data_IF_806221904958
#
_entry.id   IF_806221904958
#
_cell.length_a   1.000
_cell.length_b   1.000
_cell.length_c   1.000
_cell.angle_alpha   90.00
_cell.angle_beta   90.00
_cell.angle_gamma   90.00
#
_symmetry.space_group_name_H-M   'P 1'
#
loop_
_entity.id
_entity.type
_entity.pdbx_description
1 polymer ?
#
# COMPACT_ATOMS: atom_id res chain seq x y z
N UNK A 1 2.27 -4.97 15.39
CA UNK A 1 1.28 -5.12 14.23
C UNK A 1 0.37 -3.57 14.48
N UNK A 2 0.84 -2.60 13.26
CA UNK A 2 -0.14 -1.51 13.23
C UNK A 2 -1.43 -1.91 12.77
N UNK A 3 -2.27 -0.92 13.12
CA UNK A 3 -3.59 -0.80 12.29
C UNK A 3 -3.90 -0.85 10.63
N UNK A 4 -2.83 -0.07 10.13
CA UNK A 4 -3.04 -0.18 8.35
C UNK A 4 -2.50 -1.90 8.32
N UNK A 5 -1.36 -2.41 8.67
CA UNK A 5 -1.06 -3.89 8.35
C UNK A 5 -2.58 -4.96 8.64
N UNK A 6 -3.15 -4.22 9.39
CA UNK A 6 -4.61 -5.43 10.16
C UNK A 6 -5.51 -5.00 8.82
N UNK A 7 -5.68 -3.58 8.50
CA UNK A 7 -6.77 -3.59 7.60
C UNK A 7 -6.34 -3.79 6.08
N UNK A 8 -5.12 -3.62 5.77
CA UNK A 8 -4.65 -4.68 4.57
C UNK A 8 -4.85 -6.41 4.07
N UNK A 9 -4.61 -7.10 5.67
CA UNK A 9 -4.54 -7.96 5.90
C UNK A 9 -6.09 -8.83 5.12
N UNK A 10 -7.02 -7.81 6.15
CA UNK A 10 -8.56 -7.93 5.87
C UNK A 10 -8.87 -7.59 4.63
N UNK A 11 -8.57 -6.54 3.95
CA UNK A 11 -9.25 -6.93 2.63
C UNK A 11 -7.73 -7.85 1.34
N UNK A 12 -7.16 -8.01 2.01
CA UNK A 12 -6.31 -9.49 1.17
C UNK A 12 -7.07 -10.93 1.71
N UNK A 13 -7.60 -11.21 3.42
CA UNK A 13 -8.46 -12.34 3.75
C UNK A 13 -9.25 -13.13 2.82
N UNK A 14 -10.03 -11.87 2.02
CA UNK A 14 -11.11 -12.41 0.82
C UNK A 14 -10.66 -12.72 -0.24
N UNK A 15 -9.20 -12.61 -0.47
CA UNK A 15 -9.23 -12.25 -2.07
C UNK A 15 -8.01 -14.01 -2.74
N UNK A 16 -8.24 -13.89 -4.23
CA UNK A 16 -7.41 -15.07 -4.39
C UNK A 16 -5.92 -14.27 -4.19
N UNK A 17 -4.78 -15.46 -4.06
CA UNK A 17 -3.25 -14.99 -3.50
C UNK A 17 -2.99 -14.10 -5.08
N UNK A 18 -3.47 -14.29 -6.13
CA UNK A 18 -3.16 -13.77 -7.65
C UNK A 18 -4.16 -12.01 -7.74
N UNK A 19 -4.99 -12.23 -6.62
CA UNK A 19 -5.74 -10.68 -6.83
C UNK A 19 -5.61 -9.64 -6.23
N UNK A 20 -5.72 -8.63 -7.10
CA UNK A 20 -5.17 -7.53 -5.98
C UNK A 20 -6.18 -6.59 -5.37
N UNK A 21 -5.75 -6.28 -4.66
CA UNK A 21 -7.37 -5.17 -3.34
C UNK A 21 -7.65 -4.59 -4.17
N UNK A 22 -9.38 -4.62 -4.71
CA UNK A 22 -9.69 -3.42 -5.35
C UNK A 22 -9.96 -2.13 -5.01
N UNK A 23 -9.79 -1.41 -5.76
CA UNK A 23 -9.78 -0.06 -5.46
C UNK A 23 -10.78 1.05 -4.36
N UNK A 24 -12.00 0.20 -4.27
CA UNK A 24 -13.21 0.51 -3.05
C UNK A 24 -12.80 -0.13 -1.86
N UNK A 25 -11.27 -1.40 -1.59
CA UNK A 25 -11.21 -1.47 -0.43
C UNK A 25 -10.14 -0.45 -0.25
N UNK A 26 -9.30 -0.33 -0.88
CA UNK A 26 -8.34 0.90 -0.52
C UNK A 26 -8.98 2.24 0.05
N UNK A 27 -9.71 2.94 -0.67
CA UNK A 27 -11.09 3.58 -0.22
C UNK A 27 -11.03 3.55 1.16
N UNK A 28 -11.88 2.38 1.36
CA UNK A 28 -12.06 2.09 2.65
C UNK A 28 -10.89 2.37 3.85
N UNK A 29 -9.91 2.06 3.54
CA UNK A 29 -8.49 1.54 4.33
C UNK A 29 -8.41 3.36 4.54
N UNK A 30 -8.11 4.46 3.38
CA UNK A 30 -8.17 5.58 3.48
C UNK A 30 -9.06 6.69 4.28
N UNK A 31 -9.91 5.61 4.69
CA UNK A 31 -10.83 6.66 5.17
C UNK A 31 -10.51 6.29 7.21
N UNK A 32 -9.92 5.36 7.02
CA UNK A 32 -9.29 4.73 8.68
C UNK A 32 -7.82 5.07 8.83
N UNK A 33 -7.46 5.76 8.17
CA UNK A 33 -5.76 6.48 8.08
C UNK A 33 -5.84 7.23 8.72
N UNK A 34 -5.40 7.43 9.80
CA UNK A 34 -4.97 8.91 10.71
C UNK A 34 -3.47 9.20 10.00
N UNK A 35 -2.59 10.36 10.63
CA UNK A 35 -1.64 10.90 10.25
C UNK A 35 -0.27 9.34 11.13
N UNK A 36 -0.77 8.78 12.17
CA UNK A 36 0.22 7.54 12.07
C UNK A 36 0.10 6.77 10.92
N UNK A 37 -0.95 6.32 10.47
CA UNK A 37 -1.19 5.46 9.33
C UNK A 37 -0.46 6.04 8.20
N UNK A 38 -0.64 7.36 7.50
CA UNK A 38 -0.05 7.77 6.63
C UNK A 38 1.48 8.11 6.81
N UNK A 39 2.26 8.21 7.68
CA UNK A 39 3.62 7.87 8.38
C UNK A 39 3.99 6.38 8.06
N UNK A 40 3.46 5.70 8.29
CA UNK A 40 3.43 4.19 8.26
C UNK A 40 3.27 3.96 6.68
N UNK A 41 2.43 4.30 5.88
CA UNK A 41 2.46 3.96 4.27
C UNK A 41 3.78 4.64 3.91
N UNK A 42 3.82 6.15 3.66
CA UNK A 42 5.65 6.68 3.88
C UNK A 42 6.56 5.64 3.80
N UNK A 43 6.75 5.46 5.10
CA UNK A 43 7.93 4.35 5.56
C UNK A 43 8.10 3.35 4.59
N UNK A 44 6.67 2.50 4.61
CA UNK A 44 6.63 1.17 3.78
C UNK A 44 6.98 1.60 2.20
N UNK A 45 6.33 2.75 1.67
CA UNK A 45 6.77 3.35 0.18
C UNK A 45 8.58 3.17 0.03
N UNK A 46 8.89 3.58 0.90
CA UNK A 46 10.45 4.26 1.24
C UNK A 46 11.15 2.79 0.95
N UNK A 47 10.44 1.80 2.17
CA UNK A 47 11.08 0.46 1.95
C UNK A 47 11.11 -0.17 0.94
N UNK A 48 9.86 -0.23 0.09
CA UNK A 48 9.68 -0.82 -0.87
C UNK A 48 10.63 0.11 -1.81
N UNK A 49 10.91 0.98 -2.28
CA UNK A 49 11.49 1.79 -3.33
C UNK A 49 12.90 0.83 -3.02
N UNK A 50 13.45 1.06 -1.94
CA UNK A 50 14.67 0.56 -1.77
C UNK A 50 14.52 -1.00 -1.85
N UNK A 51 13.67 -2.30 -1.56
CA UNK A 51 14.14 -3.03 -2.34
C UNK A 51 13.80 -3.56 -3.62
N UNK A 52 12.99 -2.60 -4.42
CA UNK A 52 13.23 -2.12 -5.95
C UNK A 52 14.50 -2.15 -6.07
N UNK A 53 15.26 -1.07 -5.82
CA UNK A 53 16.66 -0.58 -6.17
C UNK A 53 17.53 -1.77 -6.04
N UNK A 54 17.19 -2.43 -5.37
CA UNK A 54 17.91 -3.79 -4.38
C UNK A 54 17.50 -5.31 -5.92
N UNK A 55 16.64 -5.13 -5.99
CA UNK A 55 16.50 -6.56 -6.70
C UNK A 55 17.18 -6.27 -8.24
N UNK A 56 17.75 -7.34 -8.81
CA UNK A 56 18.34 -7.55 -9.76
C UNK A 56 17.45 -7.56 -11.11
N UNK A 57 18.48 -6.66 -12.24
CA UNK A 57 17.38 -6.53 -13.36
C UNK A 57 16.90 -7.12 -14.03
N UNK A 58 17.37 -8.82 -13.97
CA UNK A 58 17.17 -10.14 -14.41
C UNK A 58 15.82 -10.45 -13.78
N UNK A 59 15.78 -10.43 -12.94
CA UNK A 59 14.07 -10.61 -11.66
C UNK A 59 13.15 -9.68 -12.54
N UNK A 60 12.39 -9.35 -13.66
CA UNK A 60 11.59 -8.82 -13.97
C UNK A 60 9.80 -8.99 -13.24
N UNK A 61 10.14 -9.90 -12.76
CA UNK A 61 8.80 -10.82 -12.34
C UNK A 61 8.91 -9.78 -10.43
N UNK A 62 9.72 -9.90 -10.15
CA UNK A 62 9.58 -9.50 -8.49
C UNK A 62 9.95 -7.55 -8.99
N UNK A 63 10.29 -6.93 -9.76
CA UNK A 63 10.03 -5.28 -10.14
C UNK A 63 8.84 -5.39 -10.44
N UNK A 64 8.03 -5.72 -11.49
CA UNK A 64 6.91 -5.93 -11.55
C UNK A 64 5.97 -5.72 -10.52
N UNK A 65 6.35 -6.91 -9.23
CA UNK A 65 5.77 -6.86 -8.11
C UNK A 65 5.77 -5.75 -7.47
N UNK A 66 7.10 -5.70 -6.85
CA UNK A 66 7.17 -4.00 -6.31
C UNK A 66 6.64 -2.71 -6.66
N UNK A 67 6.76 -2.56 -8.14
CA UNK A 67 6.08 -1.48 -9.04
C UNK A 67 4.68 -1.38 -8.62
N UNK A 68 3.82 -2.51 -8.59
CA UNK A 68 2.72 -2.74 -8.40
C UNK A 68 2.25 -2.12 -6.64
N UNK A 69 3.27 -2.56 -6.03
CA UNK A 69 2.99 -2.94 -4.62
C UNK A 69 3.27 -1.65 -4.63
N UNK A 70 3.94 -0.70 -5.27
CA UNK A 70 4.57 0.59 -4.37
C UNK A 70 3.69 1.89 -4.76
N UNK A 71 2.54 1.20 -6.33
CA UNK A 71 1.66 2.18 -7.12
C UNK A 71 0.45 2.39 -6.13
N UNK A 72 0.06 0.70 -5.27
CA UNK A 72 -0.76 0.64 -4.61
C UNK A 72 -0.54 1.59 -3.33
N UNK A 73 0.36 1.42 -3.18
CA UNK A 73 0.55 2.42 -1.47
C UNK A 73 0.55 3.84 -1.60
N UNK A 74 0.74 4.59 -2.68
CA UNK A 74 1.44 5.87 -3.16
C UNK A 74 -0.23 6.28 -3.89
N UNK A 75 -0.77 5.50 -3.82
CA UNK A 75 -2.56 5.79 -4.24
C UNK A 75 -3.86 5.84 -2.96
N UNK A 76 -3.08 4.60 -2.12
CA UNK A 76 -3.05 4.42 -0.74
C UNK A 76 -2.90 6.05 0.15
N UNK A 77 -1.98 6.49 0.06
CA UNK A 77 -1.65 7.91 0.59
C UNK A 77 -2.06 9.20 0.08
N UNK A 78 -2.14 9.17 -0.80
CA UNK A 78 -2.84 9.84 -1.71
C UNK A 78 -4.43 10.25 -1.24
N UNK A 79 -4.81 9.41 -0.93
CA UNK A 79 -6.60 9.15 -0.74
C UNK A 79 -6.58 9.47 0.81
N UNK A 80 -5.62 8.71 1.49
CA UNK A 80 -5.57 9.27 3.22
C UNK A 80 -5.17 10.08 3.31
N UNK A 81 -4.44 11.44 2.76
CA UNK A 81 -3.85 12.97 2.55
C UNK A 81 -5.14 13.38 2.61
N UNK A 82 -6.05 13.19 1.61
CA UNK A 82 -7.21 13.75 0.86
C UNK A 82 -8.36 13.75 1.56
N UNK A 83 -8.44 12.25 2.42
CA UNK A 83 -9.49 12.53 3.45
C UNK A 83 -9.21 12.90 4.84
N UNK A 84 -7.76 13.04 5.31
CA UNK A 84 -7.33 13.97 6.03
C UNK A 84 -7.16 15.45 6.27
N UNK A 85 -7.27 16.12 5.05
CA UNK A 85 -7.40 17.48 4.79
C UNK A 85 -8.63 18.07 4.70
N UNK A 86 -9.78 16.73 4.57
CA UNK A 86 -11.10 17.53 4.45
C UNK A 86 -11.70 17.88 5.94
N UNK A 87 -11.56 18.45 6.89
CA UNK A 87 -11.97 18.94 8.07
C UNK A 87 -12.28 20.37 8.08
#
# INVERSE_FOLDING_TARGET
MSTLTALIAEAKAGLSVQQNIPQAAWEAIARQCGEAEIVEIEARIATLTAQREAVEEWDGDTLDDLYFAIANFTRLLALAVAHGRGE
#
